data_IF_291496455401
#
_entry.id   IF_291496455401
#
_cell.length_a   1.000
_cell.length_b   1.000
_cell.length_c   1.000
_cell.angle_alpha   90.00
_cell.angle_beta   90.00
_cell.angle_gamma   90.00
#
_symmetry.space_group_name_H-M   'P 1'
#
loop_
_entity.id
_entity.type
_entity.pdbx_description
1 polymer ?
#
# COMPACT_ATOMS: atom_id res chain seq x y z
N UNK A 1 -9.95 -17.38 -16.36
CA UNK A 1 -10.06 -19.06 -16.38
C UNK A 1 -10.94 -19.11 -14.54
N UNK A 2 -12.12 -19.47 -14.52
CA UNK A 2 -12.25 -19.59 -13.32
C UNK A 2 -11.93 -21.01 -12.15
N UNK A 3 -11.94 -22.19 -12.76
CA UNK A 3 -11.54 -23.16 -12.29
C UNK A 3 -9.95 -23.04 -11.56
N UNK A 4 -8.82 -21.87 -11.88
CA UNK A 4 -8.57 -21.72 -11.28
C UNK A 4 -8.40 -20.79 -9.71
N UNK A 5 -9.11 -20.54 -9.29
CA UNK A 5 -9.46 -20.21 -8.51
C UNK A 5 -10.22 -21.30 -7.01
N UNK A 6 -10.08 -22.34 -7.74
CA UNK A 6 -10.87 -23.41 -7.15
C UNK A 6 -9.76 -24.50 -6.71
N UNK A 7 -8.45 -24.42 -7.06
CA UNK A 7 -7.30 -24.92 -7.47
C UNK A 7 -6.79 -25.43 -5.71
N UNK A 8 -6.64 -26.45 -4.86
CA UNK A 8 -5.62 -26.03 -3.86
C UNK A 8 -4.51 -25.04 -3.61
N UNK A 9 -4.51 -24.63 -2.66
CA UNK A 9 -3.12 -24.43 -2.52
C UNK A 9 -1.82 -24.96 -2.48
N UNK A 10 -1.58 -26.53 -2.28
CA UNK A 10 -0.74 -27.26 -2.63
C UNK A 10 -0.53 -26.97 -3.95
N UNK A 11 -1.36 -27.75 -5.38
CA UNK A 11 -0.66 -26.80 -6.45
C UNK A 11 -0.95 -25.41 -6.99
N UNK A 12 -1.53 -25.09 -6.24
CA UNK A 12 -1.91 -23.20 -6.79
C UNK A 12 -0.31 -22.35 -5.91
N UNK A 13 0.93 -22.53 -6.05
CA UNK A 13 1.99 -21.20 -5.85
C UNK A 13 1.55 -20.18 -6.13
N UNK A 14 1.30 -20.01 -6.93
CA UNK A 14 0.73 -18.51 -7.56
C UNK A 14 -0.33 -17.80 -6.29
N UNK A 15 -1.29 -18.08 -5.64
CA UNK A 15 -1.96 -18.17 -4.68
C UNK A 15 -1.35 -17.78 -2.96
N UNK A 16 -0.35 -18.92 -2.75
CA UNK A 16 0.52 -18.93 -1.83
C UNK A 16 1.06 -17.49 -1.87
N UNK A 17 1.94 -17.29 -2.89
CA UNK A 17 2.64 -16.15 -3.30
C UNK A 17 1.90 -14.84 -3.39
N UNK A 18 0.81 -14.60 -4.02
CA UNK A 18 -0.43 -13.69 -3.81
C UNK A 18 -0.96 -13.53 -2.37
N UNK A 19 -1.10 -14.20 -1.39
CA UNK A 19 -1.12 -14.24 -0.13
C UNK A 19 -0.08 -13.62 1.09
N UNK A 20 1.17 -13.84 0.53
CA UNK A 20 2.31 -13.47 1.25
C UNK A 20 2.81 -12.36 1.28
N UNK A 21 2.43 -11.62 -0.83
CA UNK A 21 2.66 -10.30 -0.84
C UNK A 21 1.81 -9.16 -0.16
N UNK A 22 0.10 -9.76 -0.57
CA UNK A 22 -1.11 -9.02 0.29
C UNK A 22 -0.69 -8.77 1.57
N UNK A 23 -0.07 -9.90 2.36
CA UNK A 23 0.09 -9.67 4.20
C UNK A 23 1.39 -8.46 4.25
N UNK A 24 2.58 -8.50 3.09
CA UNK A 24 3.67 -7.78 3.14
C UNK A 24 2.94 -6.31 2.75
N UNK A 25 2.29 -5.91 1.63
CA UNK A 25 2.10 -4.94 1.29
C UNK A 25 1.18 -4.16 2.13
N UNK A 26 0.12 -5.01 2.88
CA UNK A 26 -0.42 -4.30 3.52
C UNK A 26 0.08 -4.05 4.64
N UNK A 27 0.93 -4.76 5.14
CA UNK A 27 1.43 -4.44 6.69
C UNK A 27 2.57 -3.24 6.17
N UNK A 28 3.06 -3.18 5.21
CA UNK A 28 4.02 -1.90 4.76
C UNK A 28 2.63 -0.32 4.91
N UNK A 29 1.82 -0.31 4.38
CA UNK A 29 0.51 0.27 4.27
C UNK A 29 0.33 0.73 5.12
N UNK A 30 -0.23 0.15 6.53
CA UNK A 30 -0.27 0.05 8.01
C UNK A 30 0.78 0.63 8.40
N UNK A 31 1.74 0.38 8.90
CA UNK A 31 2.93 1.01 9.49
C UNK A 31 3.48 2.21 8.45
N UNK A 32 3.06 2.50 7.78
CA UNK A 32 3.13 4.26 6.63
C UNK A 32 2.34 5.36 7.47
N UNK A 33 0.78 4.86 7.48
CA UNK A 33 -0.56 4.90 8.33
C UNK A 33 0.43 5.40 9.78
N UNK A 34 0.60 4.67 10.28
CA UNK A 34 0.93 4.65 11.33
C UNK A 34 1.83 5.45 12.29
N UNK A 35 2.84 5.90 11.35
CA UNK A 35 3.91 6.85 11.60
C UNK A 35 3.12 8.15 11.33
N UNK A 36 2.40 8.54 10.26
CA UNK A 36 1.76 9.95 10.32
C UNK A 36 0.86 9.91 11.79
N UNK A 37 -0.05 8.72 12.20
CA UNK A 37 -0.40 9.05 13.80
C UNK A 37 0.58 9.61 14.81
N UNK A 38 1.41 8.69 14.55
CA UNK A 38 2.62 9.05 15.77
C UNK A 38 3.17 10.30 16.07
N UNK A 39 3.60 10.79 14.25
CA UNK A 39 3.38 12.35 13.90
C UNK A 39 2.73 13.58 14.67
N UNK A 40 1.49 12.88 14.27
CA UNK A 40 0.70 14.23 15.03
C UNK A 40 0.13 14.06 16.16
N UNK A 41 0.04 12.97 16.61
CA UNK A 41 0.96 12.88 18.35
C UNK A 41 1.59 13.27 18.71
N UNK A 42 2.68 13.14 18.36
CA UNK A 42 4.10 13.97 18.89
C UNK A 42 4.09 16.10 18.35
N UNK A 43 2.38 16.03 17.46
CA UNK A 43 2.41 17.79 17.34
C UNK A 43 3.16 18.07 16.07
N UNK A 44 3.86 17.17 15.11
CA UNK A 44 4.23 17.31 13.79
C UNK A 44 2.81 18.27 13.07
N UNK A 45 2.79 18.92 12.21
CA UNK A 45 1.62 19.24 11.35
C UNK A 45 2.03 19.35 9.86
N UNK A 46 3.18 18.33 9.74
CA UNK A 46 3.35 18.04 7.95
C UNK A 46 2.12 17.51 7.44
N UNK A 47 1.63 18.30 6.16
CA UNK A 47 0.39 18.25 5.31
C UNK A 47 0.68 16.72 4.57
N UNK A 48 -0.10 15.57 4.74
CA UNK A 48 0.05 14.63 3.79
C UNK A 48 -1.17 13.87 3.27
N UNK A 49 -1.21 13.64 2.28
CA UNK A 49 -2.54 12.90 1.80
C UNK A 49 -3.01 11.70 3.37
N UNK A 50 -2.11 11.05 3.95
CA UNK A 50 -2.53 10.20 5.02
C UNK A 50 -3.00 10.88 5.94
N UNK A 51 -2.43 12.35 6.59
CA UNK A 51 -3.36 12.86 7.41
C UNK A 51 -4.75 13.30 6.66
N UNK A 52 -4.67 14.01 5.55
CA UNK A 52 -6.27 14.27 5.14
C UNK A 52 -6.94 13.28 5.21
N UNK A 53 -6.38 11.85 4.95
CA UNK A 53 -7.46 11.00 5.50
C UNK A 53 -7.80 10.31 7.12
N UNK A 54 -6.91 10.66 7.87
CA UNK A 54 -6.64 10.47 9.43
C UNK A 54 -7.93 10.99 9.97
N UNK A 55 -7.35 12.54 9.49
CA UNK A 55 -8.61 13.73 9.86
C UNK A 55 -9.93 13.44 9.34
N UNK A 56 -10.56 12.63 7.84
CA UNK A 56 -11.80 12.48 7.42
C UNK A 56 -12.18 11.36 7.51
N UNK A 57 -11.38 10.36 8.59
CA UNK A 57 -11.93 8.83 8.61
C UNK A 57 -13.17 8.29 8.11
N UNK A 58 -14.03 9.11 9.21
CA UNK A 58 -15.28 8.83 9.39
C UNK A 58 -16.07 8.81 8.66
N UNK A 59 -15.85 10.43 7.39
CA UNK A 59 -16.69 10.08 6.00
C UNK A 59 -16.33 9.29 5.18
N UNK A 60 -15.09 8.70 5.00
CA UNK A 60 -14.79 7.67 3.95
C UNK A 60 -15.25 6.47 4.08
N UNK A 61 -15.97 6.00 4.80
CA UNK A 61 -16.57 4.70 5.23
C UNK A 61 -15.99 3.60 4.74
N UNK A 62 -14.36 3.63 5.13
CA UNK A 62 -13.40 2.23 4.57
C UNK A 62 -13.11 1.52 6.00
N UNK A 63 -12.84 0.20 5.88
CA UNK A 63 -12.16 -0.56 6.73
C UNK A 63 -10.74 0.09 7.06
N UNK A 64 -10.45 -0.28 7.52
CA UNK A 64 -8.73 0.00 7.51
C UNK A 64 -8.16 -0.22 6.53
N UNK A 65 -8.31 -1.98 6.22
CA UNK A 65 -7.52 -2.38 4.87
C UNK A 65 -7.41 -1.37 4.10
N UNK A 66 -8.80 -1.49 3.62
CA UNK A 66 -9.34 -0.79 2.68
C UNK A 66 -8.91 0.46 2.38
N UNK A 67 -8.96 1.49 3.89
CA UNK A 67 -8.21 2.70 3.81
C UNK A 67 -7.03 2.46 3.39
N UNK A 68 -5.84 1.45 4.34
CA UNK A 68 -4.81 1.18 3.63
C UNK A 68 -3.92 0.84 2.45
N UNK A 69 -4.95 0.63 1.70
CA UNK A 69 -5.09 -0.12 -0.02
C UNK A 69 -4.76 1.65 -0.51
N UNK A 70 -6.14 2.36 -0.05
CA UNK A 70 -6.16 3.15 -0.92
C UNK A 70 -5.01 3.93 -0.96
N UNK A 71 -4.39 4.87 0.16
CA UNK A 71 -3.65 5.18 0.38
C UNK A 71 -2.28 4.87 0.20
N UNK A 72 -2.16 3.80 0.18
CA UNK A 72 -1.01 3.10 0.16
C UNK A 72 -0.81 3.01 -1.67
N UNK A 73 -1.31 2.84 -2.11
CA UNK A 73 -1.58 2.86 -3.49
C UNK A 73 -1.08 4.38 -4.57
N UNK A 74 -0.90 5.63 -3.18
CA UNK A 74 -0.63 6.56 -3.85
C UNK A 74 1.39 6.37 -3.76
N UNK A 75 1.39 5.86 -2.92
CA UNK A 75 2.98 5.24 -2.53
C UNK A 75 3.53 4.48 -3.94
N UNK A 76 3.20 3.44 -3.90
CA UNK A 76 3.04 2.00 -4.83
C UNK A 76 3.37 2.39 -6.56
N UNK A 77 2.17 3.70 -6.66
CA UNK A 77 2.07 4.21 -7.95
C UNK A 77 3.46 5.10 -8.40
N UNK A 78 3.65 6.01 -7.16
CA UNK A 78 4.94 6.62 -7.72
C UNK A 78 5.98 5.84 -7.37
N UNK A 79 6.17 4.57 -6.82
CA UNK A 79 7.41 4.29 -5.91
C UNK A 79 8.21 3.58 -7.67
N UNK A 80 7.29 3.06 -7.72
CA UNK A 80 8.21 2.09 -8.94
C UNK A 80 7.90 2.76 -10.44
N UNK A 81 7.29 3.45 -10.70
CA UNK A 81 7.37 4.31 -12.16
C UNK A 81 8.39 4.91 -11.93
N UNK A 82 8.57 5.91 -11.12
CA UNK A 82 9.50 6.81 -11.24
C UNK A 82 11.17 5.63 -10.86
N UNK A 83 11.08 4.91 -10.18
CA UNK A 83 12.12 4.37 -9.91
C UNK A 83 12.72 3.87 -11.50
N UNK A 84 11.87 3.46 -12.52
CA UNK A 84 11.84 2.92 -13.59
C UNK A 84 12.26 3.57 -14.47
N UNK A 85 11.45 5.06 -14.44
CA UNK A 85 12.50 5.92 -15.05
C UNK A 85 13.56 6.50 -14.85
N UNK A 86 13.82 6.62 -13.55
CA UNK A 86 15.37 6.88 -13.21
C UNK A 86 16.32 5.54 -13.45
N UNK A 87 16.05 4.64 -13.80
CA UNK A 87 16.88 3.19 -14.31
C UNK A 87 17.21 3.89 -15.15
N UNK A 88 15.68 3.72 -16.18
CA UNK A 88 16.56 4.18 -17.80
C UNK A 88 17.25 5.23 -17.84
N UNK A 89 16.79 6.48 -17.45
CA UNK A 89 17.69 7.71 -17.67
C UNK A 89 19.16 7.21 -17.08
N UNK A 90 19.64 6.60 -15.86
CA UNK A 90 20.90 6.78 -15.68
C UNK A 90 21.60 5.58 -17.05
N UNK A 91 20.72 4.56 -17.43
CA UNK A 91 21.43 3.96 -18.47
C UNK A 91 21.90 4.21 -19.85
N UNK A 92 21.23 5.24 -20.09
CA UNK A 92 21.04 5.89 -21.27
C UNK A 92 21.78 7.32 -21.54
N UNK A 93 22.36 7.54 -20.19
CA UNK A 93 23.58 8.50 -20.20
C UNK A 93 24.71 7.95 -19.62
#
# INVERSE_FOLDING_TARGET
MPFLANLPEALAHFKKEGRRLHEEELSLFRELQSDVRRALEKGYDTQSFTRTFLENRDSYQLSDDEAAYVIGTLFEAGSGTTAAAMMSYCLTM
#
